data_IF_275039147825
#
_entry.id   IF_275039147825
#
_cell.length_a   1.000
_cell.length_b   1.000
_cell.length_c   1.000
_cell.angle_alpha   90.00
_cell.angle_beta   90.00
_cell.angle_gamma   90.00
#
_symmetry.space_group_name_H-M   'P 1'
#
loop_
_entity.id
_entity.type
_entity.pdbx_description
1 polymer ?
#
# COMPACT_ATOMS: atom_id res chain seq x y z
N UNK A 1 18.40 -2.35 -24.72
CA UNK A 1 17.38 -1.69 -23.88
C UNK A 1 16.86 -2.52 -22.71
N UNK A 2 16.80 -1.33 -21.52
CA UNK A 2 16.05 -2.31 -19.95
C UNK A 2 15.18 -2.85 -20.17
N UNK A 3 14.99 -3.74 -20.01
CA UNK A 3 13.65 -4.18 -19.84
C UNK A 3 13.00 -3.74 -18.56
N UNK A 4 12.45 -2.53 -18.72
CA UNK A 4 11.62 -2.33 -17.24
C UNK A 4 10.34 -3.56 -16.86
N UNK A 5 10.83 -4.02 -16.05
CA UNK A 5 9.83 -5.02 -15.43
C UNK A 5 8.63 -4.28 -14.58
N UNK A 6 7.75 -4.40 -15.47
CA UNK A 6 6.22 -3.68 -14.98
C UNK A 6 5.88 -5.05 -13.63
N UNK A 7 6.27 -4.99 -13.07
CA UNK A 7 5.91 -5.92 -11.83
C UNK A 7 4.83 -4.88 -11.00
N UNK A 8 3.88 -5.50 -10.36
CA UNK A 8 2.44 -4.86 -9.94
C UNK A 8 2.08 -5.55 -8.75
N UNK A 9 1.77 -4.70 -7.67
CA UNK A 9 1.47 -5.24 -6.75
C UNK A 9 -0.16 -5.20 -6.28
N UNK A 10 -1.01 -6.00 -5.79
CA UNK A 10 -2.14 -5.70 -5.08
C UNK A 10 -2.30 -5.95 -4.06
N UNK A 11 -2.19 -5.02 -3.34
CA UNK A 11 -2.61 -5.33 -1.60
C UNK A 11 -3.82 -5.21 -0.81
N UNK A 12 -4.09 -6.49 -0.48
CA UNK A 12 -5.12 -6.63 0.49
C UNK A 12 -4.73 -5.46 1.45
N UNK A 13 -5.71 -4.31 1.95
CA UNK A 13 -5.28 -3.56 2.83
C UNK A 13 -6.06 -4.07 4.29
N UNK A 14 -6.89 -4.27 4.03
CA UNK A 14 -8.09 -5.00 5.45
C UNK A 14 -7.19 -5.88 6.19
N UNK A 15 -6.77 -7.06 5.52
CA UNK A 15 -5.94 -7.84 5.82
C UNK A 15 -4.41 -7.35 6.49
N UNK A 16 -3.85 -6.18 5.99
CA UNK A 16 -2.64 -5.76 6.67
C UNK A 16 -2.51 -4.53 7.57
N UNK A 17 -3.79 -3.75 7.50
CA UNK A 17 -4.57 -3.31 8.14
C UNK A 17 -4.68 -3.88 9.84
N UNK A 18 -5.34 -4.70 9.58
CA UNK A 18 -5.96 -5.78 11.02
C UNK A 18 -4.62 -6.30 11.65
N UNK A 19 -3.73 -7.05 10.54
CA UNK A 19 -2.80 -7.97 11.13
C UNK A 19 -1.38 -6.85 11.52
N UNK A 20 -1.46 -5.31 11.35
CA UNK A 20 -0.40 -4.70 12.15
C UNK A 20 -0.89 -4.06 13.19
N UNK A 21 -2.43 -3.69 13.39
CA UNK A 21 -2.77 -3.23 14.35
C UNK A 21 -2.76 -4.37 15.62
N UNK A 22 -3.01 -5.63 15.30
CA UNK A 22 -3.01 -6.73 16.36
C UNK A 22 -1.86 -6.43 17.31
N UNK A 23 -0.36 -5.89 16.61
CA UNK A 23 0.64 -5.51 17.12
C UNK A 23 0.36 -4.16 17.93
N UNK A 24 -0.28 -3.36 17.73
CA UNK A 24 0.09 -1.57 17.94
C UNK A 24 0.92 -1.27 16.87
N UNK A 25 1.32 -1.87 15.57
CA UNK A 25 1.79 -1.48 14.86
C UNK A 25 1.39 -0.80 13.86
N UNK A 26 1.54 0.47 13.42
CA UNK A 26 0.99 1.28 12.16
C UNK A 26 2.07 1.62 11.34
N UNK A 27 1.17 1.24 10.16
CA UNK A 27 2.00 1.31 8.61
C UNK A 27 2.19 2.60 7.99
N UNK A 28 3.19 2.84 7.45
CA UNK A 28 3.20 4.17 6.98
C UNK A 28 3.43 3.54 5.70
N UNK A 29 2.61 4.13 4.88
CA UNK A 29 2.78 3.48 3.35
C UNK A 29 3.25 4.23 2.35
N UNK A 30 3.65 5.28 2.63
CA UNK A 30 4.67 5.62 1.55
C UNK A 30 6.35 5.27 1.98
N UNK A 31 6.72 5.07 3.30
CA UNK A 31 7.74 3.68 3.88
C UNK A 31 7.45 2.38 2.34
N UNK A 32 6.45 2.03 3.36
CA UNK A 32 5.82 0.05 2.16
C UNK A 32 5.74 0.90 0.78
N UNK A 33 5.49 1.90 0.08
CA UNK A 33 5.57 1.83 -1.24
C UNK A 33 6.89 1.93 -2.17
N UNK A 34 8.10 2.34 -0.97
CA UNK A 34 9.16 2.68 -1.26
C UNK A 34 9.78 1.47 -1.51
N UNK A 35 9.97 0.71 -0.47
CA UNK A 35 10.22 -0.73 -0.14
C UNK A 35 9.73 -1.60 -1.14
N UNK A 36 8.32 -1.78 -1.84
CA UNK A 36 8.00 -2.20 -2.36
C UNK A 36 8.62 -2.10 -3.92
N UNK A 37 9.18 -0.32 -4.33
CA UNK A 37 9.36 -0.44 -5.13
C UNK A 37 11.28 -0.59 -5.55
N UNK A 38 11.88 -0.40 -4.32
CA UNK A 38 13.04 -1.01 -4.20
C UNK A 38 13.60 -2.34 -3.96
N UNK A 39 12.97 -2.84 -3.50
CA UNK A 39 13.08 -4.33 -3.08
C UNK A 39 12.65 -5.47 -4.08
N UNK A 40 11.29 -5.10 -5.22
CA UNK A 40 10.65 -6.03 -5.70
C UNK A 40 10.50 -5.34 -6.93
N UNK A 41 10.69 -4.32 -7.39
CA UNK A 41 10.96 -3.27 -8.49
C UNK A 41 9.41 -3.66 -9.14
N UNK A 42 8.74 -3.00 -8.23
CA UNK A 42 7.31 -3.07 -8.11
C UNK A 42 6.69 -1.12 -8.76
N UNK A 43 6.27 -1.45 -9.94
CA UNK A 43 6.02 -0.17 -11.07
C UNK A 43 4.92 0.67 -10.74
N UNK A 44 3.53 -0.16 -10.10
CA UNK A 44 2.59 -0.07 -10.08
C UNK A 44 1.97 -0.80 -8.80
N UNK A 45 1.04 0.07 -7.87
CA UNK A 45 0.60 -0.63 -6.56
C UNK A 45 -0.55 -0.49 -6.31
N UNK A 46 -1.44 -1.32 -6.14
CA UNK A 46 -2.96 -1.05 -5.84
C UNK A 46 -3.57 -1.31 -4.64
N UNK A 47 -4.17 -0.58 -3.75
CA UNK A 47 -4.19 -0.68 -2.37
C UNK A 47 -5.58 -1.31 -1.86
N UNK A 48 -6.02 -1.99 -1.56
CA UNK A 48 -7.63 -2.79 -1.78
C UNK A 48 -8.12 -2.53 -0.32
N UNK A 49 -8.95 -1.17 -0.01
CA UNK A 49 -9.53 -1.26 1.23
C UNK A 49 -10.76 -2.48 1.47
N UNK A 50 -11.58 -3.04 0.98
CA UNK A 50 -12.47 -3.14 0.87
C UNK A 50 -14.02 -2.08 1.04
N UNK A 51 -15.11 -2.55 1.92
CA UNK A 51 -16.01 -1.21 2.34
C UNK A 51 -15.53 -0.30 3.22
N UNK A 52 -15.58 0.77 2.83
CA UNK A 52 -14.51 2.41 3.03
C UNK A 52 -16.21 2.32 4.15
N UNK A 53 -15.95 2.80 5.41
CA UNK A 53 -16.35 3.72 6.73
C UNK A 53 -15.82 4.86 6.56
N UNK A 54 -16.55 5.86 6.88
CA UNK A 54 -16.20 7.44 6.60
C UNK A 54 -14.56 7.81 7.62
N UNK A 55 -14.16 6.51 8.04
CA UNK A 55 -13.06 7.01 8.95
C UNK A 55 -11.87 6.27 7.76
N UNK A 56 -12.18 5.67 7.12
CA UNK A 56 -10.83 5.18 6.24
C UNK A 56 -10.40 6.10 4.84
N UNK A 57 -11.33 7.39 4.84
CA UNK A 57 -11.30 8.09 4.11
C UNK A 57 -10.13 9.15 4.17
N UNK A 58 -9.65 9.06 5.52
CA UNK A 58 -8.46 9.59 5.82
C UNK A 58 -7.11 8.34 5.68
N UNK A 59 -7.12 7.45 5.47
CA UNK A 59 -6.17 6.83 4.67
C UNK A 59 -6.18 6.76 3.28
N UNK A 60 -7.43 6.76 2.64
CA UNK A 60 -7.21 7.02 1.10
C UNK A 60 -6.73 8.09 0.71
N UNK A 61 -6.75 9.47 1.39
CA UNK A 61 -6.43 10.47 0.92
C UNK A 61 -4.98 10.54 0.93
N UNK A 62 -4.45 9.73 1.91
CA UNK A 62 -3.14 9.84 2.07
C UNK A 62 -2.02 9.02 1.03
N UNK A 63 -2.80 7.18 0.58
CA UNK A 63 -2.49 6.65 -0.64
C UNK A 63 -2.34 7.62 -2.15
N UNK A 64 -3.68 8.29 -2.71
CA UNK A 64 -3.58 8.93 -3.38
C UNK A 64 -2.54 10.50 -3.21
N UNK A 65 -1.95 11.00 -2.25
CA UNK A 65 -0.82 11.52 -1.70
C UNK A 65 0.35 10.88 -2.28
N UNK A 66 0.83 9.53 -2.05
CA UNK A 66 2.06 8.92 -1.92
C UNK A 66 2.35 8.81 -3.38
N UNK A 67 1.29 9.04 -4.52
CA UNK A 67 1.74 8.65 -5.84
C UNK A 67 0.82 7.48 -6.78
#
# INVERSE_FOLDING_TARGET
MKNIENNIAFIDGQNLHLGTMQDNWKIDHAKLRMYLKDKYKINEAYYVLGYVNEEEQKLYSNLQKAG
#
